data_IF_880927790866
#
_entry.id   IF_880927790866
#
_cell.length_a   1.000
_cell.length_b   1.000
_cell.length_c   1.000
_cell.angle_alpha   90.00
_cell.angle_beta   90.00
_cell.angle_gamma   90.00
#
_symmetry.space_group_name_H-M   'P 1'
#
loop_
_entity.id
_entity.type
_entity.pdbx_description
1 polymer ?
#
# COMPACT_ATOMS: atom_id res chain seq x y z
N UNK A 1 -0.13 3.74 12.17
CA UNK A 1 -0.06 4.90 12.42
C UNK A 1 -0.42 5.00 10.80
N UNK A 2 -0.93 6.06 10.13
CA UNK A 2 -1.08 6.94 8.92
C UNK A 2 -0.22 7.30 8.10
N UNK A 3 0.03 7.37 7.52
CA UNK A 3 1.06 8.19 6.46
C UNK A 3 2.60 8.15 7.50
N UNK A 4 2.97 7.05 7.38
CA UNK A 4 4.66 7.14 7.62
C UNK A 4 5.62 7.38 6.51
N UNK A 5 6.43 8.45 7.18
CA UNK A 5 7.57 8.59 5.66
C UNK A 5 9.11 7.79 5.74
N UNK A 6 8.64 7.46 4.99
CA UNK A 6 10.58 6.51 4.65
C UNK A 6 11.32 7.42 3.73
N UNK A 7 12.85 7.71 4.55
CA UNK A 7 13.62 8.37 3.35
C UNK A 7 14.80 7.24 2.31
N UNK A 8 14.15 7.46 1.52
CA UNK A 8 14.82 6.03 0.32
C UNK A 8 16.25 6.47 0.13
N UNK A 9 16.96 5.41 -0.68
CA UNK A 9 18.41 5.48 -1.14
C UNK A 9 18.38 7.32 -1.94
N UNK A 10 19.08 7.90 -1.73
CA UNK A 10 18.92 9.39 -2.85
C UNK A 10 18.35 9.95 -2.26
N UNK A 11 17.72 10.43 -0.94
CA UNK A 11 16.92 11.13 -0.22
C UNK A 11 15.79 11.24 -0.36
N UNK A 12 15.03 10.64 -1.21
CA UNK A 12 13.66 11.06 -1.95
C UNK A 12 12.58 10.32 -0.60
N UNK A 13 11.84 10.51 -0.50
CA UNK A 13 10.46 10.25 0.42
C UNK A 13 9.69 9.51 0.13
N UNK A 14 9.31 8.54 0.46
CA UNK A 14 8.30 7.62 0.24
C UNK A 14 7.20 7.71 1.40
N UNK A 15 5.92 8.55 1.61
CA UNK A 15 5.02 8.22 1.92
C UNK A 15 4.06 7.38 2.27
N UNK A 16 3.98 6.62 3.06
CA UNK A 16 2.81 5.26 3.53
C UNK A 16 1.45 5.60 3.48
N UNK A 17 0.68 5.01 3.12
CA UNK A 17 -1.01 5.27 3.51
C UNK A 17 -0.65 4.85 5.33
N UNK A 18 -0.19 3.06 5.32
CA UNK A 18 -0.54 2.66 6.75
C UNK A 18 1.06 1.82 7.25
N UNK A 19 1.41 1.91 8.53
CA UNK A 19 2.53 2.02 8.85
C UNK A 19 2.03 0.74 10.10
N UNK A 20 2.66 -0.67 10.07
CA UNK A 20 2.49 -1.38 11.85
C UNK A 20 3.71 -1.23 11.83
N UNK A 21 4.18 -0.67 12.76
CA UNK A 21 5.48 -0.83 13.18
C UNK A 21 5.87 -2.04 13.96
N UNK A 22 5.07 -2.82 14.74
CA UNK A 22 5.49 -4.06 15.32
C UNK A 22 5.65 -5.09 14.45
N UNK A 23 5.33 -5.12 13.15
CA UNK A 23 5.49 -6.44 11.69
C UNK A 23 6.21 -5.47 10.97
N UNK A 24 6.42 -4.15 11.32
CA UNK A 24 7.18 -3.69 9.82
C UNK A 24 6.90 -3.80 8.81
N UNK A 25 5.56 -3.79 8.77
CA UNK A 25 4.50 -3.71 7.88
C UNK A 25 3.89 -2.89 7.31
N UNK A 26 3.88 -2.39 5.70
CA UNK A 26 3.21 -1.11 5.29
C UNK A 26 2.04 -1.40 4.30
N UNK A 27 0.73 -0.70 4.04
CA UNK A 27 -0.59 -1.19 3.56
C UNK A 27 -0.53 0.09 2.73
N UNK A 28 -0.89 -0.19 1.52
CA UNK A 28 -1.25 0.65 0.33
C UNK A 28 -2.03 0.55 -0.21
N UNK A 29 -3.11 1.40 -0.06
CA UNK A 29 -4.18 1.69 -1.30
C UNK A 29 -3.78 2.28 -2.66
N UNK A 30 -3.98 1.06 -3.53
CA UNK A 30 -3.23 1.28 -4.90
C UNK A 30 -4.70 1.85 -5.86
N UNK A 31 -4.63 3.32 -6.20
CA UNK A 31 -5.95 3.53 -7.11
C UNK A 31 -5.11 3.51 -8.32
N UNK A 32 -6.21 3.31 -9.35
CA UNK A 32 -6.17 3.12 -10.79
C UNK A 32 -5.75 4.47 -11.57
N UNK A 33 -6.45 5.22 -10.88
CA UNK A 33 -6.20 6.84 -11.95
C UNK A 33 -5.31 7.52 -11.34
N UNK A 34 -4.33 7.25 -10.68
CA UNK A 34 -2.98 8.04 -10.40
C UNK A 34 -1.92 7.81 -11.43
N UNK A 35 -1.94 6.95 -12.66
CA UNK A 35 -1.05 6.09 -13.09
C UNK A 35 -1.94 6.88 -14.64
N UNK A 36 -2.94 7.14 -15.00
CA UNK A 36 -3.31 7.89 -16.08
C UNK A 36 -3.89 9.27 -15.80
N UNK A 37 -4.21 9.85 -15.06
CA UNK A 37 -4.46 11.49 -14.72
C UNK A 37 -2.91 12.22 -15.30
N UNK A 38 -2.95 12.62 -15.89
CA UNK A 38 -1.46 13.80 -16.43
C UNK A 38 -1.55 14.72 -15.05
N UNK A 39 -2.40 15.27 -14.71
CA UNK A 39 -1.61 16.27 -13.24
C UNK A 39 -1.26 15.44 -12.24
N UNK A 40 -1.39 13.82 -11.77
CA UNK A 40 -0.56 13.56 -10.93
C UNK A 40 0.63 12.68 -12.14
N UNK A 41 1.05 12.38 -13.29
CA UNK A 41 2.08 12.18 -13.59
C UNK A 41 3.55 13.74 -13.37
N UNK A 42 2.59 14.67 -13.29
CA UNK A 42 3.92 15.64 -13.27
C UNK A 42 4.90 16.09 -14.32
N UNK A 43 4.16 15.79 -15.39
CA UNK A 43 4.89 16.17 -16.64
C UNK A 43 5.54 14.62 -17.25
N UNK A 44 5.36 13.63 -16.40
CA UNK A 44 6.43 12.66 -16.68
C UNK A 44 4.98 11.78 -18.01
N UNK A 45 5.69 10.89 -18.76
CA UNK A 45 4.98 9.66 -19.05
C UNK A 45 4.43 9.06 -18.16
N UNK A 46 3.21 8.45 -18.71
CA UNK A 46 2.47 7.37 -17.93
C UNK A 46 4.04 5.87 -17.94
N UNK A 47 4.51 5.94 -19.02
CA UNK A 47 5.66 4.86 -18.50
C UNK A 47 6.67 5.10 -17.36
N UNK A 48 6.88 6.43 -17.50
CA UNK A 48 8.18 6.52 -16.69
C UNK A 48 7.31 6.60 -15.23
N UNK A 49 6.24 7.16 -15.04
CA UNK A 49 5.43 7.25 -13.65
C UNK A 49 5.13 5.67 -13.34
N UNK A 50 5.51 4.54 -14.50
CA UNK A 50 5.10 3.12 -13.55
C UNK A 50 6.72 2.97 -13.54
N UNK A 51 7.54 3.01 -13.98
CA UNK A 51 8.91 2.60 -13.62
C UNK A 51 9.04 3.64 -12.53
N UNK A 52 9.43 5.10 -12.22
CA UNK A 52 9.17 5.37 -10.94
C UNK A 52 8.38 4.89 -9.54
N UNK A 53 7.31 4.26 -9.56
CA UNK A 53 6.90 3.69 -8.89
C UNK A 53 7.44 2.33 -8.29
N UNK A 54 7.48 1.68 -9.30
CA UNK A 54 8.33 -0.21 -9.62
C UNK A 54 9.31 0.60 -8.33
N UNK A 55 10.28 1.59 -8.69
CA UNK A 55 11.41 1.57 -8.00
C UNK A 55 11.76 1.97 -6.79
N UNK A 56 9.96 2.79 -6.43
CA UNK A 56 9.86 3.32 -5.12
C UNK A 56 9.69 2.38 -4.12
N UNK A 57 8.67 1.76 -4.65
CA UNK A 57 8.04 -0.29 -4.52
C UNK A 57 9.33 -1.35 -4.47
N UNK A 58 10.38 -1.45 -5.31
CA UNK A 58 11.32 -2.53 -4.60
C UNK A 58 12.70 -1.70 -3.41
N UNK A 59 12.28 -0.36 -3.42
CA UNK A 59 13.49 0.25 -2.25
C UNK A 59 12.64 0.60 -1.09
N UNK A 60 11.44 0.92 -0.90
CA UNK A 60 10.65 0.29 0.31
C UNK A 60 10.58 -0.81 1.06
N UNK A 61 10.63 -1.79 -0.11
CA UNK A 61 10.58 -3.51 0.29
C UNK A 61 11.92 -3.18 0.58
N UNK A 62 12.83 -3.08 0.63
CA UNK A 62 14.50 -3.38 1.05
C UNK A 62 14.50 -2.77 2.49
N UNK A 63 13.48 -1.86 3.36
CA UNK A 63 13.61 -1.00 4.60
C UNK A 63 12.38 -1.76 5.04
N UNK A 64 11.11 -2.54 5.09
CA UNK A 64 10.54 -3.06 5.85
C UNK A 64 9.99 -4.79 5.11
N UNK A 65 9.56 -4.89 6.30
CA UNK A 65 9.63 -6.70 6.20
C UNK A 65 8.16 -6.49 5.38
N UNK A 66 7.35 -6.42 5.27
CA UNK A 66 6.09 -6.55 3.91
C UNK A 66 5.63 -4.98 3.64
N UNK A 67 5.00 -5.08 2.02
CA UNK A 67 4.39 -4.20 1.80
C UNK A 67 3.17 -4.93 1.43
N UNK A 68 1.96 -4.56 1.88
CA UNK A 68 0.54 -4.90 1.81
C UNK A 68 -0.37 -4.23 0.57
N UNK A 69 -0.72 -4.11 -0.19
CA UNK A 69 -1.29 -3.69 -1.63
C UNK A 69 -2.83 -4.01 -1.50
N UNK A 70 -3.87 -2.74 -1.55
CA UNK A 70 -4.56 -3.35 -2.08
C UNK A 70 -5.69 -2.20 -3.25
N UNK A 71 -6.97 -2.89 -3.69
CA UNK A 71 -7.38 -2.02 -4.89
C UNK A 71 -8.95 -1.69 -4.22
N UNK A 72 -9.71 -1.06 -4.65
CA UNK A 72 -11.24 -0.87 -4.64
C UNK A 72 -11.68 -2.05 -4.63
N UNK A 73 -11.77 -3.36 -5.39
CA UNK A 73 -12.42 -4.38 -5.04
C UNK A 73 -12.49 -5.12 -3.60
N UNK A 74 -11.34 -4.82 -3.11
CA UNK A 74 -10.63 -5.57 -1.79
C UNK A 74 -11.68 -4.88 -0.87
N UNK A 75 -11.41 -3.47 -0.79
CA UNK A 75 -12.48 -2.39 0.15
C UNK A 75 -14.44 -2.88 0.10
N UNK A 76 -14.52 -3.59 -0.45
CA UNK A 76 -15.99 -4.09 -0.61
C UNK A 76 -16.37 -5.48 0.11
N UNK A 77 -15.28 -6.21 0.35
CA UNK A 77 -14.89 -7.12 1.16
C UNK A 77 -13.88 -7.04 2.12
N UNK A 78 -14.58 -6.83 3.23
CA UNK A 78 -13.36 -6.78 4.64
C UNK A 78 -12.99 -8.48 4.92
N UNK A 79 -13.12 -9.05 4.36
CA UNK A 79 -12.12 -10.55 4.57
C UNK A 79 -11.17 -10.38 3.62
N UNK A 80 -11.16 -9.92 2.23
CA UNK A 80 -10.23 -9.91 1.34
C UNK A 80 -9.09 -8.70 1.94
N UNK A 81 -9.36 -7.41 2.54
CA UNK A 81 -8.63 -7.18 2.73
C UNK A 81 -8.04 -7.84 3.94
N UNK A 82 -8.53 -8.38 4.97
CA UNK A 82 -7.97 -8.85 6.31
C UNK A 82 -6.76 -10.21 5.57
N UNK A 83 -7.48 -10.74 4.33
CA UNK A 83 -6.66 -12.04 4.39
C UNK A 83 -5.34 -11.55 3.47
N UNK A 84 -5.42 -9.99 2.80
CA UNK A 84 -3.90 -9.76 1.87
C UNK A 84 -3.38 -9.41 3.25
N UNK A 85 -3.98 -8.11 4.35
CA UNK A 85 -2.92 -8.27 5.43
C UNK A 85 -2.73 -9.51 6.01
N UNK A 86 -3.29 -10.50 6.80
CA UNK A 86 -2.92 -11.44 7.33
C UNK A 86 -2.23 -12.26 6.57
N UNK A 87 -1.78 -12.44 5.34
CA UNK A 87 -0.86 -13.40 4.47
C UNK A 87 0.42 -12.85 4.60
N UNK A 88 0.35 -11.28 4.63
CA UNK A 88 1.59 -10.82 4.57
C UNK A 88 2.13 -10.71 5.93
N UNK A 89 1.41 -11.05 7.34
CA UNK A 89 2.13 -11.24 8.45
C UNK A 89 1.62 -10.56 9.21
N UNK A 90 0.49 -9.44 9.24
CA UNK A 90 -0.25 -9.09 9.71
C UNK A 90 -0.86 -9.94 11.54
N UNK A 91 -0.07 -9.46 12.90
CA UNK A 91 -1.14 -10.43 13.38
C UNK A 91 -2.60 -9.63 13.63
N UNK A 92 -3.57 -10.36 14.03
CA UNK A 92 -4.48 -9.38 14.38
C UNK A 92 -5.25 -10.32 15.89
N UNK A 93 -6.02 -9.67 17.33
CA UNK A 93 -6.05 -10.24 18.24
C UNK A 93 -7.94 -10.50 17.57
N UNK A 94 -8.53 -10.30 16.72
CA UNK A 94 -9.66 -9.71 16.11
C UNK A 94 -10.09 -10.99 15.11
N UNK A 95 -10.79 -12.38 15.26
CA UNK A 95 -11.59 -13.22 14.52
C UNK A 95 -11.47 -12.36 12.85
N UNK A 96 -11.31 -13.08 11.78
CA UNK A 96 -11.50 -13.02 10.39
C UNK A 96 -12.73 -12.83 10.64
N UNK A 97 -13.25 -11.38 9.88
CA UNK A 97 -14.33 -10.90 10.07
C UNK A 97 -15.77 -11.30 8.98
N UNK A 98 -16.80 -11.88 9.14
CA UNK A 98 -18.18 -12.63 8.66
C UNK A 98 -17.98 -11.91 7.10
N UNK A 99 -18.89 -13.08 6.26
CA UNK A 99 -19.27 -12.92 5.37
C UNK A 99 -20.29 -12.02 5.37
N UNK A 100 -20.11 -10.79 4.08
CA UNK A 100 -21.18 -10.28 4.12
C UNK A 100 -21.35 -8.88 5.06
N UNK A 101 -20.33 -8.64 5.84
CA UNK A 101 -20.12 -7.53 6.43
C UNK A 101 -19.35 -6.10 5.23
N UNK A 102 -20.16 -5.30 5.35
CA UNK A 102 -19.66 -4.40 4.81
C UNK A 102 -19.15 -2.81 5.77
N UNK A 103 -18.08 -2.48 5.20
CA UNK A 103 -17.15 -1.40 5.54
C UNK A 103 -17.80 0.30 5.73
N UNK A 104 -19.30 0.18 5.04
CA UNK A 104 -20.42 1.24 5.17
C UNK A 104 -21.57 1.25 4.97
#
# INVERSE_FOLDING_TARGET
>A
VLQQEFVLPGGKIARTDFWWEEGRQVGEFDGVGKYIDPALRAGRSAEQVLIDEKDRGDALRRMVRAVSRWRTPDLRDPRRLWDILTNDGLRSTRPRPPRGLLWY
#
